data_IF_854706289647
#
_entry.id   IF_854706289647
#
_cell.length_a   1.000
_cell.length_b   1.000
_cell.length_c   1.000
_cell.angle_alpha   90.00
_cell.angle_beta   90.00
_cell.angle_gamma   90.00
#
_symmetry.space_group_name_H-M   'P 1'
#
loop_
_entity.id
_entity.type
_entity.pdbx_description
1 polymer ?
#
# COMPACT_ATOMS: atom_id res chain seq x y z
N UNK A 1 6.54 3.81 9.91
CA UNK A 1 5.49 4.10 10.50
C UNK A 1 4.27 3.30 10.64
N UNK A 2 3.71 3.26 9.27
CA UNK A 2 2.82 1.75 8.85
C UNK A 2 1.45 1.87 9.32
N UNK A 3 1.29 4.00 9.47
CA UNK A 3 -0.01 4.33 9.90
C UNK A 3 -0.98 3.28 8.93
N UNK A 4 -2.59 4.04 9.38
CA UNK A 4 -3.32 3.82 8.49
C UNK A 4 -3.84 5.06 7.57
N UNK A 5 -4.20 4.84 6.27
CA UNK A 5 -4.60 6.14 5.41
C UNK A 5 -5.47 6.60 5.10
N UNK A 6 -6.12 7.59 5.05
CA UNK A 6 -7.35 8.00 4.02
C UNK A 6 -7.48 8.57 3.08
N UNK A 7 -8.00 8.56 1.50
CA UNK A 7 -8.00 9.09 0.57
C UNK A 7 -9.47 9.42 0.22
N UNK A 8 -9.99 10.56 -0.70
CA UNK A 8 -10.92 10.82 -0.25
C UNK A 8 -10.55 11.75 -2.08
N UNK A 9 -11.43 11.00 -2.99
CA UNK A 9 -11.50 11.43 -4.79
C UNK A 9 -12.45 12.41 -4.73
N UNK A 10 -12.21 13.46 -4.87
CA UNK A 10 -12.61 14.79 -5.14
C UNK A 10 -13.59 14.84 -6.32
N UNK A 11 -13.02 14.99 -7.13
CA UNK A 11 -13.56 14.43 -8.89
C UNK A 11 -12.75 14.08 -9.82
N UNK A 12 -13.20 13.71 -10.88
CA UNK A 12 -12.49 13.65 -12.45
C UNK A 12 -12.71 11.86 -12.45
N UNK A 13 -12.10 11.93 -13.03
CA UNK A 13 -11.45 10.46 -13.24
C UNK A 13 -10.87 9.27 -12.36
N UNK A 14 -11.46 8.37 -12.50
CA UNK A 14 -11.47 7.05 -11.34
C UNK A 14 -9.94 6.80 -11.41
N UNK A 15 -9.86 5.98 -9.84
CA UNK A 15 -8.28 5.71 -9.65
C UNK A 15 -8.35 3.74 -9.06
N UNK A 16 -7.67 3.35 -9.36
CA UNK A 16 -7.60 2.16 -9.56
C UNK A 16 -6.72 1.69 -8.77
N UNK A 17 -6.92 0.79 -7.15
CA UNK A 17 -6.06 0.50 -6.00
C UNK A 17 -5.87 -1.27 -6.46
N UNK A 18 -4.86 -1.08 -5.96
CA UNK A 18 -3.96 -2.81 -5.69
C UNK A 18 -3.88 -3.11 -4.00
N UNK A 19 -4.33 -4.04 -3.25
CA UNK A 19 -3.58 -3.89 -1.95
C UNK A 19 -3.35 -5.41 -1.78
N UNK A 20 -2.30 -5.36 -1.09
CA UNK A 20 -2.10 -6.57 -0.23
C UNK A 20 -1.83 -6.51 0.85
N UNK A 21 -2.90 -7.78 1.82
CA UNK A 21 -3.10 -7.92 2.99
C UNK A 21 -1.58 -7.74 4.16
N UNK A 22 -1.67 -7.20 5.03
CA UNK A 22 -0.62 -6.92 6.35
C UNK A 22 -0.02 -8.31 6.33
N UNK A 23 -0.89 -9.59 6.31
CA UNK A 23 -0.05 -11.24 6.74
C UNK A 23 0.66 -11.37 5.26
N UNK A 24 0.81 -10.96 4.48
CA UNK A 24 1.63 -11.03 3.28
C UNK A 24 2.58 -9.94 2.77
N UNK A 25 2.74 -8.83 3.73
CA UNK A 25 3.56 -7.82 3.37
C UNK A 25 5.30 -8.50 3.58
N UNK A 26 5.33 -9.26 4.29
CA UNK A 26 6.47 -9.94 4.52
C UNK A 26 7.38 -11.01 2.90
N UNK A 27 6.26 -11.26 2.54
CA UNK A 27 6.10 -11.85 1.16
C UNK A 27 6.06 -10.99 0.07
N UNK A 28 5.84 -10.06 -0.10
CA UNK A 28 5.74 -9.08 -1.15
C UNK A 28 7.33 -8.43 -0.62
N UNK A 29 7.81 -8.26 -0.01
CA UNK A 29 8.99 -7.93 0.69
C UNK A 29 9.96 -8.90 0.00
N UNK A 30 9.77 -9.94 0.47
CA UNK A 30 11.15 -10.52 -0.03
C UNK A 30 10.86 -11.14 -1.83
N UNK A 31 10.02 -10.54 -2.55
CA UNK A 31 9.67 -10.97 -3.69
C UNK A 31 10.65 -9.43 -4.57
N UNK A 32 9.93 -8.60 -3.58
CA UNK A 32 10.39 -7.18 -4.30
C UNK A 32 12.27 -6.96 -3.88
N UNK A 33 12.41 -7.58 -3.03
CA UNK A 33 14.19 -7.67 -3.10
C UNK A 33 15.01 -8.87 -4.18
N UNK A 34 14.44 -9.89 -4.38
CA UNK A 34 14.79 -10.43 -5.72
C UNK A 34 14.37 -9.74 -7.01
N UNK A 35 13.45 -9.26 -7.39
CA UNK A 35 13.44 -8.04 -8.24
C UNK A 35 13.80 -7.13 -8.30
N UNK A 36 13.99 -6.25 -7.17
CA UNK A 36 15.11 -5.39 -7.39
C UNK A 36 16.39 -5.03 -6.56
N UNK A 37 17.11 -6.08 -7.18
CA UNK A 37 18.27 -6.26 -5.74
C UNK A 37 19.26 -5.28 -5.79
N UNK A 38 19.36 -4.19 -7.03
CA UNK A 38 20.12 -3.04 -6.55
C UNK A 38 19.87 -1.97 -5.92
N UNK A 39 18.53 -1.99 -5.53
CA UNK A 39 17.42 -1.13 -4.86
C UNK A 39 17.66 -1.74 -3.26
N UNK A 40 17.55 -3.37 -3.26
CA UNK A 40 17.58 -3.58 -1.72
C UNK A 40 18.86 -3.33 -1.70
N UNK A 41 19.99 -3.79 -2.21
CA UNK A 41 21.41 -3.28 -1.43
C UNK A 41 21.76 -2.42 -0.71
N UNK A 42 20.38 -1.20 -1.59
CA UNK A 42 20.84 0.42 -0.92
C UNK A 42 20.41 0.87 0.09
N UNK A 43 19.02 -0.15 0.62
CA UNK A 43 18.07 0.55 1.67
C UNK A 43 17.44 -0.60 1.51
N UNK A 44 17.37 -1.46 3.05
CA UNK A 44 16.52 -2.20 3.53
C UNK A 44 15.24 -2.21 3.58
N UNK A 45 14.82 -0.84 3.35
CA UNK A 45 13.17 -0.68 3.36
C UNK A 45 12.57 0.25 1.88
N UNK A 46 13.80 -0.20 0.39
CA UNK A 46 13.93 0.52 -0.15
C UNK A 46 12.02 0.61 -1.16
N UNK A 47 10.95 0.06 -0.62
CA UNK A 47 9.74 0.19 -1.27
C UNK A 47 9.30 1.27 -0.90
N UNK A 48 9.58 1.57 -0.06
CA UNK A 48 9.25 3.16 1.12
C UNK A 48 10.13 4.38 0.03
N UNK A 49 10.28 4.03 -1.02
CA UNK A 49 10.97 5.04 -1.76
C UNK A 49 9.99 5.01 -3.01
N UNK A 50 8.91 4.80 -2.96
CA UNK A 50 7.37 4.65 -4.11
C UNK A 50 7.95 4.39 -5.81
N UNK A 51 8.75 3.86 -5.55
CA UNK A 51 9.57 3.62 -7.26
C UNK A 51 9.56 2.31 -7.60
N UNK A 52 9.25 1.42 -7.17
CA UNK A 52 9.37 0.19 -7.54
C UNK A 52 7.81 -0.22 -8.12
N UNK A 53 7.52 -0.84 -9.00
CA UNK A 53 6.08 -0.92 -9.70
C UNK A 53 6.47 -2.89 -10.04
N UNK A 54 5.08 -3.28 -9.56
CA UNK A 54 5.18 -5.06 -9.95
C UNK A 54 3.56 -4.91 -10.19
N UNK A 55 3.62 -5.41 -11.30
CA UNK A 55 2.50 -5.98 -12.29
C UNK A 55 1.78 -7.32 -11.52
N UNK A 56 0.03 -6.66 -11.52
CA UNK A 56 -0.51 -8.04 -10.36
C UNK A 56 -0.36 -9.80 -10.93
N UNK A 57 -0.02 -9.81 -12.34
CA UNK A 57 0.22 -10.57 -13.11
C UNK A 57 2.02 -10.81 -12.12
N UNK A 58 2.32 -11.04 -11.81
CA UNK A 58 3.83 -11.30 -11.56
C UNK A 58 4.05 -11.25 -9.76
N UNK A 59 2.63 -10.42 -9.29
CA UNK A 59 2.55 -11.07 -8.01
C UNK A 59 1.34 -12.39 -7.97
N UNK A 60 0.84 -12.71 -8.92
CA UNK A 60 -0.11 -13.61 -9.17
C UNK A 60 0.63 -15.07 -9.38
N UNK A 61 1.81 -14.81 -10.28
CA UNK A 61 2.52 -16.07 -10.47
C UNK A 61 3.53 -16.15 -9.27
N UNK A 62 3.71 -15.26 -8.29
CA UNK A 62 4.52 -15.88 -7.24
C UNK A 62 3.45 -15.96 -5.97
N UNK A 63 2.43 -16.49 -6.23
CA UNK A 63 1.31 -16.57 -5.09
C UNK A 63 1.60 -15.32 -3.89
N UNK A 64 1.60 -14.37 -4.43
CA UNK A 64 1.04 -13.44 -3.41
C UNK A 64 -0.09 -12.56 -3.91
N UNK A 65 -1.22 -13.14 -2.28
CA UNK A 65 -2.30 -12.70 -2.72
C UNK A 65 -2.73 -11.02 -2.20
N UNK A 66 -3.71 -10.44 -3.50
CA UNK A 66 -3.72 -9.65 -3.57
C UNK A 66 -5.65 -8.70 -3.98
N UNK A 67 -5.86 -7.97 -3.99
CA UNK A 67 -7.34 -7.50 -4.18
C UNK A 67 -6.87 -6.32 -4.91
N UNK A 68 -8.01 -5.92 -5.87
CA UNK A 68 -8.57 -4.83 -6.75
C UNK A 68 -9.84 -3.66 -6.65
N UNK A 69 -9.49 -2.54 -6.39
CA UNK A 69 -10.53 -1.60 -6.07
C UNK A 69 -10.28 -1.01 -6.86
N UNK A 70 -11.92 0.18 -8.00
CA UNK A 70 -11.72 1.26 -8.78
C UNK A 70 -12.67 2.00 -7.33
N UNK A 71 -11.75 3.37 -7.07
CA UNK A 71 -12.58 4.53 -6.25
C UNK A 71 -13.13 5.41 -7.93
N UNK A 72 -14.29 5.35 -7.17
CA UNK A 72 -14.66 6.59 -8.35
C UNK A 72 -14.99 8.04 -7.72
N UNK A 73 -15.04 8.77 -8.05
CA UNK A 73 -14.91 10.14 -7.09
C UNK A 73 -16.46 10.68 -6.55
N UNK A 74 -15.86 11.08 -5.06
CA UNK A 74 -16.49 10.92 -4.17
C UNK A 74 -17.15 10.02 -2.95
N UNK A 75 -15.70 9.06 -3.32
CA UNK A 75 -15.37 7.72 -2.60
C UNK A 75 -14.24 8.02 -1.85
N UNK A 76 -14.69 7.00 -0.66
CA UNK A 76 -12.79 6.66 -0.02
C UNK A 76 -12.75 5.53 -0.36
N UNK A 77 -11.46 5.54 0.05
CA UNK A 77 -10.17 4.45 0.38
C UNK A 77 -9.59 4.93 1.81
N UNK A 78 -9.37 3.57 2.78
CA UNK A 78 -9.08 3.42 3.86
C UNK A 78 -8.24 2.50 3.54
N UNK A 79 -6.66 2.56 3.97
CA UNK A 79 -5.30 1.55 3.91
C UNK A 79 -5.16 1.42 5.50
N UNK A 80 -4.84 0.06 5.81
CA UNK A 80 -4.62 -0.26 7.02
C UNK A 80 -3.10 -0.35 7.30
N UNK A 81 -2.72 -0.10 8.70
CA UNK A 81 -1.39 -0.54 9.16
C UNK A 81 -1.15 -1.84 8.08
N UNK A 82 0.54 -1.61 7.63
CA UNK A 82 1.15 -2.47 7.30
C UNK A 82 0.84 -2.88 6.08
N UNK A 83 -0.72 -2.57 5.22
CA UNK A 83 -1.53 -2.80 4.22
C UNK A 83 -0.40 -2.40 2.95
N UNK A 84 0.19 -2.74 2.84
CA UNK A 84 1.02 -2.54 1.26
C UNK A 84 0.00 -2.25 -0.28
N UNK A 85 -0.01 -0.81 -0.89
CA UNK A 85 -0.81 -0.37 -1.77
C UNK A 85 -0.22 0.07 -3.05
N UNK A 86 -0.77 0.00 -4.23
CA UNK A 86 -0.36 0.91 -5.36
C UNK A 86 -1.61 0.89 -6.59
N UNK A 87 -1.03 1.90 -7.49
CA UNK A 87 -2.44 2.04 -7.82
C UNK A 87 -2.34 3.07 -9.24
N UNK A 88 -2.92 3.36 -10.47
CA UNK A 88 -2.81 4.17 -11.36
C UNK A 88 -4.28 5.30 -11.52
N UNK A 89 -4.25 6.17 -11.88
CA UNK A 89 -5.46 7.39 -12.50
C UNK A 89 -5.87 6.98 -13.66
N UNK A 90 -6.83 6.78 -14.13
CA UNK A 90 -7.25 6.48 -15.53
C UNK A 90 -7.35 7.86 -16.48
N UNK A 91 -7.30 9.24 -15.88
CA UNK A 91 -7.47 10.59 -16.43
C UNK A 91 -7.08 11.42 -15.30
N UNK A 92 -7.69 12.76 -15.82
CA UNK A 92 -7.34 13.87 -15.08
C UNK A 92 -8.36 13.83 -13.81
N UNK A 93 -7.96 13.70 -12.45
CA UNK A 93 -8.44 13.94 -10.95
C UNK A 93 -7.71 14.60 -10.02
N UNK A 94 -8.47 14.74 -8.98
CA UNK A 94 -7.99 15.40 -8.30
C UNK A 94 -8.25 14.21 -6.53
N UNK A 95 -7.82 13.92 -5.77
CA UNK A 95 -7.72 13.23 -4.54
C UNK A 95 -6.66 14.11 -3.26
N UNK A 96 -7.40 13.83 -2.38
CA UNK A 96 -6.30 13.98 -0.86
C UNK A 96 -6.64 13.54 -0.69
N UNK A 97 -5.63 13.36 0.65
CA UNK A 97 -5.41 11.33 1.58
C UNK A 97 -4.44 12.57 2.86
N UNK A 98 -4.72 11.72 3.80
CA UNK A 98 -3.81 12.06 4.86
C UNK A 98 -3.79 10.78 6.39
N UNK A 99 -2.56 10.54 6.77
CA UNK A 99 -2.66 9.45 7.33
C UNK A 99 -3.04 9.75 9.03
N UNK A 100 -3.31 8.90 9.49
CA UNK A 100 -3.96 8.66 11.13
C UNK A 100 -4.11 7.49 11.84
N UNK A 101 -3.84 7.40 13.10
CA UNK A 101 -3.85 6.54 14.27
C UNK A 101 -5.02 6.39 15.36
N UNK A 102 -6.74 5.80 15.05
CA UNK A 102 -7.24 5.65 15.83
C UNK A 102 -6.48 5.49 17.25
N UNK A 103 -7.25 6.00 18.36
CA UNK A 103 -7.01 5.50 19.86
C UNK A 103 -7.47 4.36 20.19
N UNK A 104 -8.72 3.86 19.30
CA UNK A 104 -9.58 2.76 20.00
C UNK A 104 -9.32 1.37 19.50
N UNK A 105 -9.32 0.49 20.22
CA UNK A 105 -9.20 -1.24 20.52
C UNK A 105 -10.30 -1.61 19.57
N UNK A 106 -10.88 -1.20 18.27
CA UNK A 106 -11.91 -1.52 17.38
C UNK A 106 -11.21 -2.11 16.26
N UNK A 107 -9.72 -1.67 16.64
CA UNK A 107 -9.01 -1.94 14.77
C UNK A 107 -7.46 -2.36 15.18
N UNK A 108 -6.69 -3.19 14.59
CA UNK A 108 -5.25 -3.65 14.76
C UNK A 108 -4.24 -2.51 15.58
N UNK A 109 -4.13 -2.07 16.16
CA UNK A 109 -3.58 -1.29 17.15
C UNK A 109 -1.85 -1.04 16.35
N UNK A 110 -2.09 0.29 15.54
CA UNK A 110 -1.52 0.88 14.80
C UNK A 110 0.15 1.09 16.02
N UNK A 111 -0.22 0.90 17.06
CA UNK A 111 1.37 0.85 17.79
C UNK A 111 2.40 0.09 17.69
N UNK A 112 1.39 -1.29 17.36
CA UNK A 112 2.50 -2.57 17.79
C UNK A 112 3.15 -2.46 16.14
N UNK A 113 2.51 -1.96 14.75
CA UNK A 113 3.32 -1.92 13.82
C UNK A 113 3.91 -0.73 13.94
N UNK A 114 3.83 0.17 14.31
CA UNK A 114 4.80 1.30 15.02
C UNK A 114 5.91 1.05 15.60
N UNK A 115 6.17 -0.22 16.38
CA UNK A 115 7.26 -0.45 16.86
C UNK A 115 8.58 -1.27 16.33
N UNK A 116 8.14 -1.95 15.34
CA UNK A 116 8.32 -3.19 14.84
C UNK A 116 9.05 -2.65 13.29
N UNK A 117 8.38 -1.13 12.48
CA UNK A 117 8.70 -0.29 11.68
C UNK A 117 9.90 -1.05 10.96
N UNK A 118 11.19 -1.02 11.46
CA UNK A 118 12.27 -1.00 11.11
C UNK A 118 12.96 -2.27 11.95
N UNK A 119 12.15 -3.29 12.44
CA UNK A 119 12.76 -4.78 12.93
C UNK A 119 12.42 -5.05 11.13
#
# INVERSE_FOLDING_TARGET
MDLYSINYLHFGEPKTWYAVPPEHGRRLERLARELFPGSARGCEAFLRHKVALISPTVLKDNGIPFDRVTQEAGEFIVTFPYGYHSGFNHGFNCAEAINFAPPTPAAPRWIDYGKVVWE
#
